data_IF_315048094470
#
_entry.id   IF_315048094470
#
_cell.length_a   1.000
_cell.length_b   1.000
_cell.length_c   1.000
_cell.angle_alpha   90.00
_cell.angle_beta   90.00
_cell.angle_gamma   90.00
#
_symmetry.space_group_name_H-M   'P 1'
#
loop_
_entity.id
_entity.type
_entity.pdbx_description
1 polymer ?
#
# COMPACT_ATOMS: atom_id res chain seq x y z
N UNK A 1 -5.01 -5.36 -17.19
CA UNK A 1 -5.86 -4.11 -16.70
C UNK A 1 -7.26 -4.97 -17.25
N UNK A 2 -7.57 -5.44 -18.28
CA UNK A 2 -9.16 -5.89 -18.98
C UNK A 2 -9.82 -6.40 -18.07
N UNK A 3 -9.09 -7.25 -16.88
CA UNK A 3 -9.92 -8.24 -16.05
C UNK A 3 -10.41 -7.14 -15.05
N UNK A 4 -10.03 -6.50 -14.25
CA UNK A 4 -10.26 -5.27 -13.57
C UNK A 4 -11.34 -4.26 -13.75
N UNK A 5 -11.14 -3.78 -14.97
CA UNK A 5 -11.52 -2.78 -15.49
C UNK A 5 -13.26 -3.38 -15.69
N UNK A 6 -13.33 -5.16 -16.32
CA UNK A 6 -14.43 -5.24 -16.18
C UNK A 6 -15.28 -6.05 -14.89
N UNK A 7 -14.05 -6.40 -13.67
CA UNK A 7 -14.82 -6.81 -12.59
C UNK A 7 -15.27 -5.38 -11.78
N UNK A 8 -14.92 -3.94 -11.82
CA UNK A 8 -15.48 -2.73 -11.87
C UNK A 8 -16.99 -2.63 -12.46
N UNK A 9 -16.46 -3.25 -14.09
CA UNK A 9 -17.78 -2.52 -14.16
C UNK A 9 -19.22 -3.73 -14.44
N UNK A 10 -18.60 -5.13 -13.67
CA UNK A 10 -19.67 -6.11 -13.71
C UNK A 10 -20.20 -6.03 -12.08
N UNK A 11 -19.25 -5.55 -11.28
CA UNK A 11 -19.84 -5.13 -9.78
C UNK A 11 -20.68 -4.32 -9.28
N UNK A 12 -20.46 -3.31 -10.08
CA UNK A 12 -21.45 -2.07 -9.90
C UNK A 12 -21.15 -1.02 -8.35
N UNK A 13 -20.45 -2.20 -7.70
CA UNK A 13 -19.76 -1.19 -6.55
C UNK A 13 -18.92 0.01 -6.70
N UNK A 14 -19.52 1.06 -6.71
CA UNK A 14 -18.46 2.21 -6.46
C UNK A 14 -17.30 2.10 -5.56
N UNK A 15 -17.79 1.44 -4.45
CA UNK A 15 -16.47 1.50 -3.14
C UNK A 15 -15.57 -0.16 -3.36
N UNK A 16 -15.79 -1.07 -4.29
CA UNK A 16 -15.16 -1.74 -4.49
C UNK A 16 -13.68 -2.00 -4.24
N UNK A 17 -13.27 -0.78 -4.53
CA UNK A 17 -11.22 -0.65 -4.12
C UNK A 17 -11.51 -0.44 -2.59
N UNK A 18 -12.66 -0.39 -1.60
CA UNK A 18 -11.78 0.16 -0.92
C UNK A 18 -12.75 -1.20 0.22
N UNK A 19 -13.42 -1.77 -0.37
CA UNK A 19 -13.72 -3.20 0.09
C UNK A 19 -12.73 -4.48 -0.41
N UNK A 20 -12.24 -4.28 -1.33
CA UNK A 20 -11.23 -5.21 -1.89
C UNK A 20 -9.82 -5.14 -0.88
N UNK A 21 -9.77 -3.96 -0.83
CA UNK A 21 -8.24 -3.48 -0.12
C UNK A 21 -8.55 -3.62 1.58
N UNK A 22 -9.85 -3.59 2.14
CA UNK A 22 -10.34 -3.74 3.66
C UNK A 22 -10.00 -5.43 4.05
N UNK A 23 -10.53 -6.27 3.29
CA UNK A 23 -10.45 -8.04 2.55
C UNK A 23 -8.66 -8.36 2.81
N UNK A 24 -8.14 -7.95 2.35
CA UNK A 24 -6.92 -8.05 2.06
C UNK A 24 -5.85 -9.05 3.08
N UNK A 25 -5.72 -10.26 2.82
CA UNK A 25 -5.13 -11.23 3.92
C UNK A 25 -3.71 -11.14 3.81
N UNK A 26 -2.76 -11.33 4.93
CA UNK A 26 -1.51 -10.84 5.07
C UNK A 26 -0.77 -11.99 4.30
N UNK A 27 -1.46 -12.96 4.17
CA UNK A 27 -1.31 -14.32 3.16
C UNK A 27 -1.04 -14.07 1.45
N UNK A 28 -1.57 -13.02 1.55
CA UNK A 28 -1.97 -12.39 -0.28
C UNK A 28 -0.09 -11.78 -0.27
N UNK A 29 0.13 -11.21 0.32
CA UNK A 29 1.50 -10.34 1.00
C UNK A 29 2.69 -11.90 0.70
N UNK A 30 2.24 -13.11 0.51
CA UNK A 30 3.30 -14.01 0.66
C UNK A 30 4.56 -13.66 1.44
N UNK A 31 5.95 -13.83 0.81
CA UNK A 31 6.95 -14.10 1.58
C UNK A 31 7.17 -12.60 2.09
N UNK A 32 6.87 -11.50 1.38
CA UNK A 32 6.89 -10.42 1.68
C UNK A 32 5.94 -9.63 3.04
N UNK A 33 4.91 -10.70 3.53
CA UNK A 33 3.97 -10.17 4.26
C UNK A 33 4.91 -10.62 5.69
N UNK A 34 5.07 -12.08 5.26
CA UNK A 34 6.29 -12.43 6.62
C UNK A 34 7.71 -11.62 7.03
N UNK A 35 8.30 -10.70 5.61
CA UNK A 35 9.40 -10.12 6.20
C UNK A 35 8.90 -8.74 7.04
N UNK A 36 7.60 -8.25 7.14
CA UNK A 36 7.29 -7.27 7.71
C UNK A 36 6.67 -7.57 8.89
N UNK A 37 6.09 -8.94 9.25
CA UNK A 37 5.91 -9.59 10.64
C UNK A 37 7.00 -9.57 11.49
N UNK A 38 7.61 -9.69 10.67
CA UNK A 38 9.13 -10.41 11.74
C UNK A 38 9.96 -8.86 12.23
N UNK A 39 9.70 -7.56 11.55
CA UNK A 39 10.66 -6.56 12.25
C UNK A 39 10.92 -6.38 13.37
N UNK A 40 11.25 -5.74 14.31
CA UNK A 40 10.88 -5.29 15.46
C UNK A 40 9.51 -4.18 15.52
N UNK A 41 9.87 -3.35 14.49
CA UNK A 41 9.24 -2.10 14.90
C UNK A 41 8.01 -1.87 13.51
N UNK A 42 7.13 -0.91 13.84
CA UNK A 42 6.17 -0.76 12.45
C UNK A 42 6.89 0.20 11.51
N UNK A 43 7.93 1.09 11.62
CA UNK A 43 8.59 1.49 10.90
C UNK A 43 9.30 0.84 9.93
N UNK A 44 10.19 -0.21 10.64
CA UNK A 44 11.10 -1.10 10.40
C UNK A 44 10.27 -2.01 8.87
N UNK A 45 8.77 -2.57 9.10
CA UNK A 45 7.61 -3.29 8.45
C UNK A 45 7.41 -2.10 7.14
N UNK A 46 7.20 -0.64 7.65
CA UNK A 46 7.28 -0.22 6.29
C UNK A 46 7.97 0.21 5.60
N UNK A 47 9.08 0.44 5.93
CA UNK A 47 10.58 0.43 5.07
C UNK A 47 10.82 -0.80 4.00
N UNK A 48 10.60 -2.09 4.90
CA UNK A 48 10.70 -3.25 4.01
C UNK A 48 9.43 -3.21 3.07
N UNK A 49 8.29 -2.25 3.64
CA UNK A 49 7.48 -2.08 2.94
C UNK A 49 7.59 -2.07 1.34
N UNK A 50 8.46 -0.26 1.67
CA UNK A 50 8.76 0.29 0.42
C UNK A 50 9.61 0.50 -0.54
N UNK A 51 10.53 -0.98 0.26
CA UNK A 51 11.86 -1.01 -0.24
C UNK A 51 11.20 -2.44 -1.28
N UNK A 52 10.49 -3.21 -1.42
CA UNK A 52 9.79 -4.09 -2.12
C UNK A 52 8.71 -4.18 -2.76
N UNK A 53 8.07 -2.61 -2.23
CA UNK A 53 7.56 -2.35 -3.36
C UNK A 53 7.20 -2.18 -4.98
N UNK A 54 8.65 -2.44 -5.33
CA UNK A 54 9.62 -2.45 -6.86
C UNK A 54 9.10 -4.07 -7.14
N UNK A 55 8.82 -5.28 -6.75
CA UNK A 55 8.88 -6.55 -7.01
C UNK A 55 7.56 -6.28 -7.49
N UNK A 56 7.04 -6.56 -8.82
CA UNK A 56 5.86 -6.99 -9.50
C UNK A 56 4.64 -7.66 -8.85
N UNK A 57 4.13 -6.49 -8.24
CA UNK A 57 2.39 -7.34 -7.35
C UNK A 57 1.60 -6.04 -8.07
N UNK A 58 0.47 -6.17 -8.78
CA UNK A 58 -0.95 -5.84 -8.88
C UNK A 58 -0.99 -4.92 -8.96
N UNK A 59 -0.67 -3.58 -8.04
CA UNK A 59 -0.41 -1.88 -8.33
C UNK A 59 0.55 -1.21 -7.95
N UNK A 60 1.62 -2.13 -6.58
CA UNK A 60 2.54 -1.62 -6.16
C UNK A 60 4.11 -1.87 -7.22
N UNK A 61 4.59 -1.07 -7.67
CA UNK A 61 6.19 -0.74 -8.41
C UNK A 61 5.93 -0.72 -9.94
N UNK A 62 5.08 -0.13 -10.71
CA UNK A 62 5.11 0.68 -12.09
C UNK A 62 4.29 1.89 -11.70
N UNK A 63 2.95 1.54 -11.15
CA UNK A 63 2.01 2.29 -11.76
C UNK A 63 1.42 3.50 -10.55
N UNK A 64 2.28 3.10 -9.63
CA UNK A 64 1.54 3.28 -7.69
C UNK A 64 2.81 3.14 -7.09
N UNK A 65 3.55 4.07 -6.35
CA UNK A 65 4.49 4.19 -5.67
C UNK A 65 3.72 5.03 -4.32
N UNK A 66 4.36 4.60 -2.93
CA UNK A 66 4.47 4.80 -1.26
C UNK A 66 5.71 5.40 -1.36
N UNK A 67 5.69 6.26 -0.35
CA UNK A 67 6.83 7.12 0.15
C UNK A 67 6.45 7.52 1.80
N UNK A 68 7.42 7.49 2.68
CA UNK A 68 6.83 8.20 3.99
C UNK A 68 7.64 8.98 4.61
N UNK A 69 7.40 10.12 5.23
CA UNK A 69 7.93 10.86 5.91
C UNK A 69 7.53 11.34 7.05
N UNK A 70 8.07 12.34 8.28
CA UNK A 70 7.56 12.58 9.20
C UNK A 70 7.39 14.25 9.57
N UNK A 71 6.18 14.51 9.77
CA UNK A 71 5.59 16.54 9.88
C UNK A 71 5.48 16.61 11.65
N UNK A 72 6.46 16.53 12.46
CA UNK A 72 7.06 16.74 13.75
C UNK A 72 5.96 15.59 14.46
N UNK A 73 4.80 15.25 14.78
CA UNK A 73 4.53 14.13 15.84
C UNK A 73 3.12 14.06 14.27
N UNK A 74 3.18 13.57 13.32
CA UNK A 74 2.55 13.41 12.80
C UNK A 74 3.16 12.33 11.59
N UNK A 75 3.12 11.01 11.44
CA UNK A 75 3.65 10.28 10.10
C UNK A 75 2.53 10.54 8.76
N UNK A 76 3.28 10.28 7.38
CA UNK A 76 2.50 10.77 6.41
C UNK A 76 3.14 9.54 5.46
N UNK A 77 2.13 8.95 5.30
CA UNK A 77 2.38 8.16 3.65
C UNK A 77 1.71 8.96 2.69
N UNK A 78 3.00 9.16 1.91
CA UNK A 78 2.60 9.99 0.62
C UNK A 78 1.69 8.49 -0.67
N UNK A 79 1.12 8.92 -1.47
CA UNK A 79 0.38 7.80 -2.38
C UNK A 79 0.59 8.81 -3.45
N UNK A 80 1.78 7.62 -4.67
CA UNK A 80 2.09 8.68 -6.13
C UNK A 80 1.42 7.86 -7.07
N UNK A 81 1.05 8.22 -7.90
CA UNK A 81 -0.17 7.28 -9.04
C UNK A 81 0.46 8.03 -10.42
N UNK A 82 0.94 6.94 -11.22
CA UNK A 82 1.32 7.05 -12.14
C UNK A 82 0.39 7.49 -13.07
N UNK A 83 0.12 8.89 -14.06
CA UNK A 83 -0.75 9.16 -14.90
C UNK A 83 -1.49 8.66 -15.95
N UNK A 84 -0.76 7.46 -16.81
CA UNK A 84 -1.03 6.07 -17.27
C UNK A 84 -2.04 5.15 -16.45
N UNK A 85 -2.24 5.04 -15.08
CA UNK A 85 -3.53 4.45 -14.34
C UNK A 85 -4.68 4.94 -15.23
N UNK A 86 -5.18 6.43 -15.16
CA UNK A 86 -6.13 7.24 -16.08
C UNK A 86 -7.50 6.85 -14.76
N UNK A 87 -8.23 6.11 -15.58
CA UNK A 87 -9.85 5.91 -14.91
C UNK A 87 -9.18 4.55 -13.59
N UNK A 88 -8.52 4.20 -13.61
CA UNK A 88 -8.39 3.26 -12.31
C UNK A 88 -7.52 3.89 -11.02
N UNK A 89 -6.97 5.14 -11.09
CA UNK A 89 -6.40 5.56 -10.50
C UNK A 89 -7.33 5.51 -8.57
N UNK A 90 -8.30 5.80 -8.87
CA UNK A 90 -9.58 5.94 -7.75
C UNK A 90 -9.09 4.90 -7.15
N UNK A 91 -9.48 4.05 -7.88
CA UNK A 91 -10.07 2.24 -7.36
C UNK A 91 -8.75 1.86 -6.72
N UNK A 92 -7.25 2.23 -7.71
CA UNK A 92 -6.04 1.85 -7.12
C UNK A 92 -5.97 2.08 -5.82
N UNK A 93 -6.30 3.81 -5.54
CA UNK A 93 -5.37 4.46 -4.42
C UNK A 93 -6.99 3.71 -3.07
N UNK A 94 -8.17 3.66 -3.17
CA UNK A 94 -8.80 2.66 -2.56
C UNK A 94 -8.26 1.86 -2.28
N UNK A 95 -7.93 0.68 -3.05
CA UNK A 95 -7.51 -0.56 -2.55
C UNK A 95 -5.74 -0.03 -1.57
N UNK A 96 -5.10 0.62 -2.42
CA UNK A 96 -4.10 0.77 -1.70
C UNK A 96 -4.21 0.86 0.03
N UNK A 97 -4.63 1.57 0.19
CA UNK A 97 -5.41 2.29 1.83
C UNK A 97 -6.22 1.79 2.27
N UNK A 98 -7.24 0.50 1.36
CA UNK A 98 -7.84 -0.18 2.59
C UNK A 98 -7.09 -1.68 2.90
N UNK A 99 -5.23 -1.81 2.03
CA UNK A 99 -4.61 -2.24 1.76
C UNK A 99 -3.95 -2.58 3.02
N UNK A 100 -2.98 -0.89 3.18
CA UNK A 100 -2.21 -0.43 4.30
C UNK A 100 -3.01 -0.57 5.52
N UNK A 101 -4.59 -0.50 6.01
CA UNK A 101 -4.81 -0.15 7.31
C UNK A 101 -5.06 -1.49 7.14
N UNK A 102 -5.39 -2.92 6.84
CA UNK A 102 -5.28 -4.56 6.76
C UNK A 102 -4.29 -4.90 7.16
N UNK A 103 -3.08 -4.58 6.83
CA UNK A 103 -1.59 -5.09 6.47
C UNK A 103 -1.13 -4.31 8.31
N UNK A 104 -1.49 -3.44 8.41
CA UNK A 104 -1.16 -2.52 10.03
C UNK A 104 -1.64 -3.74 10.89
N UNK A 105 -3.28 -3.53 10.75
CA UNK A 105 -3.86 -4.44 11.86
C UNK A 105 -3.16 -6.07 11.97
N UNK A 106 -3.00 -6.36 11.22
CA UNK A 106 -2.49 -8.05 10.67
C UNK A 106 -0.91 -7.88 11.58
N UNK A 107 0.00 -6.98 11.05
CA UNK A 107 1.00 -7.10 11.75
C UNK A 107 1.34 -6.50 12.76
N UNK A 108 0.49 -5.82 13.69
CA UNK A 108 0.68 -4.79 14.78
C UNK A 108 -0.14 -5.41 15.92
N UNK A 109 -1.56 -5.92 15.21
CA UNK A 109 -2.50 -6.00 16.01
C UNK A 109 -3.57 -4.86 16.15
N UNK A 110 -3.22 -3.95 16.01
CA UNK A 110 -3.85 -2.74 16.44
C UNK A 110 -4.02 -1.90 15.00
N UNK A 111 -5.36 -1.08 14.94
CA UNK A 111 -5.53 0.12 14.26
C UNK A 111 -4.77 1.08 14.16
N UNK A 112 -4.64 1.76 12.75
CA UNK A 112 -3.80 2.81 12.16
C UNK A 112 -4.11 3.98 13.03
N UNK A 113 -3.57 4.64 13.94
CA UNK A 113 -4.66 6.01 14.54
C UNK A 113 -4.20 7.04 13.65
N UNK A 114 -5.35 7.21 12.98
CA UNK A 114 -5.28 7.68 11.71
C UNK A 114 -5.94 9.42 12.22
N UNK A 115 -4.88 10.59 11.46
CA UNK A 115 -5.58 11.60 11.68
C UNK A 115 -6.20 12.56 10.63
N UNK A 116 -5.73 12.15 9.74
CA UNK A 116 -6.39 12.66 8.40
C UNK A 116 -6.17 11.87 6.76
N UNK A 117 -7.01 11.90 6.22
CA UNK A 117 -6.98 11.65 5.07
C UNK A 117 -7.53 12.29 3.61
N UNK A 118 -5.92 12.64 2.88
CA UNK A 118 -6.09 13.53 1.74
C UNK A 118 -6.58 13.20 0.69
N UNK A 119 -7.42 12.92 -0.44
CA UNK A 119 -7.19 12.48 -1.49
C UNK A 119 -7.75 13.52 -2.67
N UNK A 120 -6.60 13.59 -3.88
CA UNK A 120 -5.95 14.07 -4.55
C UNK A 120 -6.96 13.96 -6.27
N UNK A 121 -8.45 13.74 -5.43
CA UNK A 121 -9.70 13.29 -6.09
C UNK A 121 -11.14 14.17 -5.79
N UNK A 122 -11.53 14.89 -6.59
CA UNK A 122 -12.68 15.06 -6.27
C UNK A 122 -13.66 13.99 -5.20
N UNK A 123 -14.67 14.70 -4.56
CA UNK A 123 -15.20 13.76 -3.60
C UNK A 123 -16.10 12.67 -4.23
N UNK A 124 -16.16 10.98 -4.43
CA UNK A 124 -16.62 10.35 -5.29
C UNK A 124 -18.50 9.95 -4.97
N UNK A 125 -19.24 9.82 -5.71
CA UNK A 125 -20.48 9.59 -5.21
C UNK A 125 -20.68 8.80 -3.91
N UNK A 126 -19.96 7.91 -3.80
CA UNK A 126 -19.68 6.91 -2.57
C UNK A 126 -19.29 7.16 -1.60
N UNK A 127 -18.11 8.81 -1.54
CA UNK A 127 -17.94 9.49 -0.06
C UNK A 127 -18.25 9.05 1.31
N UNK A 128 -19.27 9.04 1.41
CA UNK A 128 -20.03 8.40 2.51
C UNK A 128 -20.21 7.34 3.20
N UNK A 129 -19.27 6.55 2.50
CA UNK A 129 -18.67 4.77 2.66
C UNK A 129 -17.33 4.87 3.12
N UNK A 130 -16.46 6.07 2.82
CA UNK A 130 -15.14 6.26 2.99
C UNK A 130 -15.47 5.89 5.24
N UNK A 131 -16.00 6.80 5.44
CA UNK A 131 -16.12 7.12 7.26
C UNK A 131 -16.35 5.54 7.32
N UNK A 132 -16.47 4.24 6.75
CA UNK A 132 -16.70 3.36 7.11
C UNK A 132 -15.16 2.50 7.93
N UNK A 133 -14.47 2.72 6.85
CA UNK A 133 -12.73 2.26 6.64
C UNK A 133 -11.61 4.00 7.72
N UNK A 134 -12.00 4.67 7.37
CA UNK A 134 -10.90 6.07 7.70
C UNK A 134 -12.11 6.68 9.22
N UNK A 135 -11.61 6.19 10.45
CA UNK A 135 -11.89 7.32 11.53
C UNK A 135 -11.46 8.22 12.09
N UNK A 136 -11.35 9.35 10.76
CA UNK A 136 -10.79 10.97 10.58
C UNK A 136 -11.66 11.57 10.08
N UNK A 137 -10.96 12.96 9.75
CA UNK A 137 -11.46 14.02 8.67
C UNK A 137 -10.62 13.76 7.50
N UNK A 138 -11.65 13.86 6.06
CA UNK A 138 -11.49 13.53 4.64
C UNK A 138 -11.43 14.47 4.43
N UNK A 139 -9.86 15.06 3.41
CA UNK A 139 -10.23 15.80 2.63
C UNK A 139 -10.05 15.42 0.84
N UNK A 140 -11.39 15.89 0.31
CA UNK A 140 -11.21 15.52 -1.28
C UNK A 140 -10.91 16.73 -1.53
N UNK A 141 -10.37 16.32 -3.02
CA UNK A 141 -9.87 17.49 -3.54
C UNK A 141 -8.58 18.15 -3.42
N UNK A 142 -7.67 17.48 -2.91
CA UNK A 142 -6.41 18.12 -2.10
C UNK A 142 -4.99 18.00 -2.95
N UNK A 143 -4.40 18.93 -2.85
CA UNK A 143 -3.27 18.88 -3.89
C UNK A 143 -2.15 17.90 -4.02
N UNK A 144 -2.20 16.79 -2.52
CA UNK A 144 -2.04 15.54 -2.60
C UNK A 144 -2.83 14.57 -1.79
N UNK A 145 -2.11 13.31 -2.59
CA UNK A 145 -2.73 12.10 -2.24
C UNK A 145 -1.94 11.48 -0.75
N UNK A 146 -2.64 11.66 0.31
CA UNK A 146 -1.72 11.00 1.35
C UNK A 146 -2.79 10.78 2.81
N UNK A 147 -1.96 9.64 3.64
CA UNK A 147 -2.28 8.90 4.46
C UNK A 147 -1.68 9.37 5.93
N UNK A 148 -2.55 10.05 6.74
CA UNK A 148 -1.60 11.26 7.96
C UNK A 148 -2.20 10.41 9.14
N UNK A 149 -1.09 9.94 9.90
CA UNK A 149 -1.48 8.88 11.49
C UNK A 149 -0.39 9.46 12.34
N UNK A 150 -0.69 9.35 13.86
CA UNK A 150 0.05 9.37 14.74
C UNK A 150 1.84 9.09 14.50
N UNK A 151 2.84 10.04 14.81
CA UNK A 151 3.85 9.49 14.39
C UNK A 151 4.38 8.65 15.32
N UNK A 152 4.33 8.47 16.93
CA UNK A 152 4.23 7.77 17.74
C UNK A 152 4.42 5.91 17.46
N UNK A 153 2.88 5.98 17.02
CA UNK A 153 2.75 4.54 16.22
C UNK A 153 4.06 3.93 15.48
N UNK A 154 5.00 4.48 14.67
CA UNK A 154 5.75 4.03 14.07
C UNK A 154 6.95 3.46 14.91
N UNK A 155 7.17 3.42 15.56
CA UNK A 155 7.99 3.18 17.33
C UNK A 155 6.96 1.63 17.95
N UNK A 156 5.88 1.37 17.80
CA UNK A 156 4.58 0.16 17.80
C UNK A 156 6.07 -1.47 17.53
N UNK A 157 6.40 -2.13 18.68
CA UNK A 157 7.03 -3.14 18.86
C UNK A 157 6.01 -4.35 18.15
N UNK A 158 6.35 -5.44 16.87
CA UNK A 158 5.83 -6.06 16.22
C UNK A 158 5.72 -7.31 17.03
N UNK A 159 4.61 -7.99 17.19
CA UNK A 159 4.31 -9.39 17.90
C UNK A 159 4.79 -10.19 17.41
N UNK A 160 5.56 -10.38 16.32
CA UNK A 160 6.03 -11.92 15.89
C UNK A 160 7.59 -11.26 15.57
N UNK A 161 8.35 -10.03 15.89
CA UNK A 161 9.27 -9.55 16.03
C UNK A 161 10.48 -10.53 16.31
N UNK A 162 11.34 -10.86 15.22
CA UNK A 162 12.16 -12.15 15.16
C UNK A 162 13.64 -11.38 13.85
N UNK A 163 14.50 -11.08 14.47
CA UNK A 163 15.77 -10.64 13.98
C UNK A 163 16.32 -11.46 13.21
N UNK A 164 16.10 -12.87 13.11
CA UNK A 164 16.99 -13.56 12.19
C UNK A 164 15.59 -14.01 11.03
N UNK A 165 14.40 -13.94 11.42
CA UNK A 165 13.26 -14.36 10.36
C UNK A 165 13.54 -12.83 9.46
N UNK A 166 13.32 -11.87 10.16
CA UNK A 166 13.73 -10.64 9.44
C UNK A 166 14.45 -11.01 8.39
N UNK A 167 15.94 -11.16 8.69
CA UNK A 167 16.82 -11.32 8.37
C UNK A 167 16.74 -12.10 6.60
N UNK A 168 16.20 -13.10 7.07
CA UNK A 168 16.47 -14.35 6.22
C UNK A 168 14.86 -13.95 4.79
N UNK A 169 13.89 -13.24 5.56
CA UNK A 169 13.18 -13.06 4.38
C UNK A 169 13.10 -11.66 3.35
N UNK A 170 13.58 -10.76 4.61
CA UNK A 170 14.55 -9.42 3.31
C UNK A 170 15.40 -9.90 2.77
N UNK A 171 16.15 -10.89 2.67
CA UNK A 171 17.36 -11.54 2.36
C UNK A 171 16.30 -11.91 0.90
N UNK A 172 15.69 -13.13 0.73
CA UNK A 172 15.10 -13.60 -0.24
C UNK A 172 13.64 -12.57 -0.84
N UNK A 173 12.59 -11.23 -0.37
CA UNK A 173 12.39 -10.40 -0.67
C UNK A 173 13.46 -9.83 -1.85
N UNK A 174 14.67 -9.08 -1.22
CA UNK A 174 15.73 -8.98 -2.04
C UNK A 174 16.18 -9.52 -3.56
N UNK A 175 16.12 -10.84 -3.12
CA UNK A 175 16.17 -11.26 -4.39
C UNK A 175 15.73 -11.87 -5.25
N UNK A 176 14.05 -11.20 -5.04
CA UNK A 176 13.15 -11.21 -6.18
C UNK A 176 13.20 -10.28 -6.55
N UNK A 177 13.55 -8.80 -5.69
CA UNK A 177 13.59 -7.48 -6.69
C UNK A 177 14.78 -7.69 -7.59
N UNK A 178 15.56 -8.32 -7.39
CA UNK A 178 17.09 -8.14 -8.25
C UNK A 178 16.77 -9.30 -9.20
N UNK A 179 15.81 -9.85 -9.60
CA UNK A 179 15.41 -11.28 -10.15
C UNK A 179 14.64 -10.50 -11.38
N UNK A 180 13.62 -9.97 -10.57
CA UNK A 180 12.60 -9.12 -11.67
C UNK A 180 13.01 -7.94 -12.21
N UNK A 181 13.66 -7.10 -11.81
CA UNK A 181 14.74 -5.78 -12.47
C UNK A 181 15.54 -6.79 -13.50
N UNK A 182 16.02 -7.88 -13.70
CA UNK A 182 16.94 -8.67 -14.37
C UNK A 182 16.24 -9.06 -15.77
N UNK A 183 14.87 -9.44 -15.25
CA UNK A 183 13.91 -10.19 -16.07
C UNK A 183 13.04 -8.86 -16.71
N UNK A 184 13.01 -7.65 -16.73
CA UNK A 184 12.51 -6.73 -17.37
C UNK A 184 13.28 -6.15 -18.00
N UNK A 185 14.48 -5.78 -17.95
CA UNK A 185 15.79 -5.61 -18.59
C UNK A 185 16.38 -6.13 -19.63
N UNK A 186 16.16 -7.44 -19.96
CA UNK A 186 16.18 -8.37 -20.89
C UNK A 186 15.16 -8.16 -21.64
N UNK A 187 13.82 -8.33 -20.86
CA UNK A 187 12.89 -7.92 -22.35
C UNK A 187 12.61 -6.58 -22.87
N UNK A 188 12.98 -5.69 -22.76
CA UNK A 188 12.86 -3.99 -22.96
C UNK A 188 14.10 -4.23 -23.80
N UNK A 189 15.28 -4.72 -23.48
CA UNK A 189 16.31 -5.25 -24.85
C UNK A 189 16.25 -5.84 -25.91
N UNK A 190 14.98 -6.88 -25.75
CA UNK A 190 14.69 -7.44 -26.78
C UNK A 190 13.65 -6.82 -28.12
N UNK A 191 13.11 -6.13 -27.44
CA UNK A 191 11.94 -5.15 -28.45
C UNK A 191 12.39 -3.41 -28.91
N UNK A 192 14.03 -3.66 -28.56
CA UNK A 192 14.70 -2.58 -29.05
C UNK A 192 15.64 -3.15 -29.84
N UNK A 193 15.78 -4.47 -30.28
CA UNK A 193 16.59 -5.13 -31.45
C UNK A 193 15.36 -5.85 -32.41
#
# INVERSE_FOLDING_TARGET
>A
MVLLRNAIRLSRDPALGLEMGSKRHISTLDRFGFAMMCCETYREALDVGFECQRVVGRFSGRLLFLSMHEEADTAVIQIEVAPELGDLTRFAVEEILGSILASTRWITGHELPLRELRCAYPAPAHAGVYRKYFDCPIQFDAPDQQLRFDAGFLDTPLPQASSHAARIYRRHCRALINRDVREHDELVGRIRA
#
